data_IF_797313807744
#
_entry.id   IF_797313807744
#
_cell.length_a   1.000
_cell.length_b   1.000
_cell.length_c   1.000
_cell.angle_alpha   90.00
_cell.angle_beta   90.00
_cell.angle_gamma   90.00
#
_symmetry.space_group_name_H-M   'P 1'
#
loop_
_entity.id
_entity.type
_entity.pdbx_description
1 polymer ?
#
# COMPACT_ATOMS: atom_id res chain seq x y z
N UNK A 1 -3.14 -8.83 13.14
CA UNK A 1 -4.29 -9.54 12.61
C UNK A 1 -3.63 -10.66 12.33
N UNK A 2 -3.95 -12.17 12.61
CA UNK A 2 -3.74 -13.41 12.56
C UNK A 2 -4.98 -14.31 12.04
N UNK A 3 -5.66 -13.69 10.89
CA UNK A 3 -6.21 -13.82 10.23
C UNK A 3 -5.88 -15.44 8.84
N UNK A 4 -5.01 -15.39 8.77
CA UNK A 4 -4.22 -16.51 8.06
C UNK A 4 -4.45 -18.18 8.58
N UNK A 5 -4.84 -18.22 9.65
CA UNK A 5 -5.29 -19.59 10.76
C UNK A 5 -6.69 -19.97 10.03
N UNK A 6 -7.58 -18.55 9.63
CA UNK A 6 -9.07 -19.30 9.04
C UNK A 6 -8.94 -19.66 7.88
N UNK A 7 -8.05 -20.04 7.08
CA UNK A 7 -7.89 -20.56 5.57
C UNK A 7 -8.02 -22.17 5.63
N UNK A 8 -8.79 -22.46 5.11
CA UNK A 8 -9.33 -23.83 5.53
C UNK A 8 -7.84 -24.31 4.79
N UNK A 9 -7.81 -24.10 3.36
CA UNK A 9 -6.86 -24.45 2.31
C UNK A 9 -6.03 -22.92 1.87
N UNK A 10 -4.80 -23.18 2.70
CA UNK A 10 -3.92 -21.58 2.38
C UNK A 10 -3.38 -22.14 0.96
N UNK A 11 -3.37 -22.59 0.45
CA UNK A 11 -2.63 -23.26 -1.14
C UNK A 11 -3.74 -22.86 -1.83
N UNK A 12 -4.83 -23.01 -1.62
CA UNK A 12 -6.16 -22.56 -3.22
C UNK A 12 -6.35 -21.43 -2.68
N UNK A 13 -6.42 -20.36 -1.22
CA UNK A 13 -6.57 -19.18 -1.01
C UNK A 13 -5.23 -17.99 -1.67
N UNK A 14 -4.42 -18.79 -1.92
CA UNK A 14 -3.35 -18.08 -2.51
C UNK A 14 -3.42 -18.16 -4.15
N UNK A 15 -3.88 -19.09 -4.25
CA UNK A 15 -4.09 -18.91 -5.75
C UNK A 15 -5.31 -18.18 -6.35
N UNK A 16 -6.22 -18.05 -5.69
CA UNK A 16 -7.63 -17.72 -5.82
C UNK A 16 -7.59 -15.79 -5.57
N UNK A 17 -6.35 -15.39 -4.16
CA UNK A 17 -6.15 -13.94 -3.46
C UNK A 17 -4.96 -13.73 -3.06
N UNK A 18 -4.00 -14.20 -4.01
CA UNK A 18 -2.65 -14.26 -3.92
C UNK A 18 -1.93 -14.34 -2.57
N UNK A 19 -0.83 -13.44 -2.38
CA UNK A 19 0.34 -13.21 -0.79
C UNK A 19 -0.28 -12.50 0.25
N UNK A 20 -1.72 -12.05 0.01
CA UNK A 20 -2.49 -10.92 0.96
C UNK A 20 -2.53 -11.33 2.29
N UNK A 21 -2.39 -12.69 2.59
CA UNK A 21 -1.89 -13.20 3.86
C UNK A 21 -0.91 -12.65 4.72
N UNK A 22 0.10 -12.73 3.58
CA UNK A 22 1.84 -12.47 3.73
C UNK A 22 2.16 -11.12 4.09
N UNK A 23 1.00 -10.29 4.42
CA UNK A 23 1.25 -8.64 4.41
C UNK A 23 1.16 -8.64 5.98
N UNK A 24 0.26 -9.07 7.13
CA UNK A 24 0.12 -9.45 8.25
C UNK A 24 1.30 -10.25 9.34
N UNK A 25 2.31 -10.92 7.93
CA UNK A 25 2.92 -11.87 8.93
C UNK A 25 4.63 -10.69 9.08
N UNK A 26 4.43 -10.00 8.74
CA UNK A 26 5.93 -8.55 9.15
C UNK A 26 5.69 -8.27 10.95
N UNK A 27 6.38 -8.97 11.03
CA UNK A 27 6.60 -8.24 12.67
C UNK A 27 7.43 -6.72 12.57
N UNK A 28 7.31 -5.68 12.36
CA UNK A 28 7.04 -4.82 12.26
C UNK A 28 8.03 -4.15 13.01
N UNK A 29 9.34 -3.47 12.92
CA UNK A 29 10.53 -3.56 14.12
C UNK A 29 10.33 -1.68 14.43
N UNK A 30 10.44 -1.52 15.60
CA UNK A 30 10.21 -0.38 16.18
C UNK A 30 10.65 0.82 15.62
N UNK A 31 10.16 2.09 15.50
CA UNK A 31 10.72 2.93 15.17
C UNK A 31 11.82 3.06 13.60
N UNK A 32 11.41 1.87 13.03
CA UNK A 32 11.82 1.91 11.62
C UNK A 32 11.07 2.72 10.19
N UNK A 33 9.70 2.68 10.82
CA UNK A 33 9.00 3.42 9.45
C UNK A 33 8.55 4.54 10.22
N UNK A 34 8.60 5.12 11.29
CA UNK A 34 8.89 6.93 11.92
C UNK A 34 10.00 7.19 10.81
N UNK A 35 11.32 6.60 10.66
CA UNK A 35 12.50 6.98 10.50
C UNK A 35 11.95 6.92 8.41
N UNK A 36 11.62 6.06 8.31
CA UNK A 36 11.40 5.41 6.74
C UNK A 36 10.64 7.02 6.45
N UNK A 37 9.76 7.36 6.81
CA UNK A 37 8.68 8.50 6.25
C UNK A 37 9.30 9.91 6.33
N UNK A 38 10.47 9.98 7.15
CA UNK A 38 11.59 11.32 6.68
C UNK A 38 11.67 11.37 5.74
N UNK A 39 12.60 10.24 4.72
CA UNK A 39 13.13 10.27 3.80
C UNK A 39 12.36 10.63 2.17
N UNK A 40 10.90 10.69 2.66
CA UNK A 40 10.24 10.91 1.75
C UNK A 40 10.02 12.51 1.31
N UNK A 41 10.24 12.07 0.09
CA UNK A 41 10.35 13.85 -0.95
C UNK A 41 8.62 14.01 -1.59
N UNK A 42 8.25 15.17 -1.10
CA UNK A 42 6.93 15.33 -1.95
C UNK A 42 7.17 15.91 -3.35
N UNK A 43 8.47 16.94 -3.75
CA UNK A 43 8.34 17.19 -4.63
C UNK A 43 8.72 16.19 -5.95
N UNK A 44 9.42 15.41 -5.27
CA UNK A 44 9.97 13.99 -6.26
C UNK A 44 9.19 12.96 -6.58
N UNK A 45 8.36 12.81 -5.27
CA UNK A 45 7.81 11.68 -4.89
C UNK A 45 8.12 10.57 -5.00
N UNK A 46 8.99 10.71 -4.03
CA UNK A 46 10.07 9.24 -3.94
C UNK A 46 10.76 9.42 -2.25
N UNK A 47 11.33 8.37 -2.06
CA UNK A 47 12.37 8.59 -1.07
C UNK A 47 13.56 8.74 -1.64
N UNK A 48 14.30 10.01 -1.14
CA UNK A 48 15.44 10.28 -0.98
C UNK A 48 16.49 10.38 0.42
N UNK A 49 17.54 9.31 -0.13
CA UNK A 49 18.68 8.93 0.72
C UNK A 49 19.88 9.69 0.40
N UNK A 50 21.11 9.54 0.97
CA UNK A 50 22.32 10.78 0.81
C UNK A 50 23.01 10.50 -0.24
N UNK A 51 23.00 8.58 -1.07
CA UNK A 51 23.58 8.39 -2.02
C UNK A 51 22.25 7.97 -2.79
N UNK A 52 21.12 7.78 -2.87
CA UNK A 52 20.78 6.95 -3.93
C UNK A 52 18.74 7.63 -3.29
N UNK A 53 17.75 7.02 -4.45
CA UNK A 53 16.63 7.01 -4.65
C UNK A 53 15.86 6.03 -4.45
N UNK A 54 14.51 5.46 -3.29
CA UNK A 54 13.73 4.69 -3.99
C UNK A 54 11.98 5.16 -4.36
N UNK A 55 11.63 4.13 -4.81
CA UNK A 55 9.93 4.33 -5.08
C UNK A 55 9.43 2.87 -4.89
N UNK A 56 8.36 3.12 -4.54
CA UNK A 56 7.62 1.66 -4.25
C UNK A 56 6.58 1.59 -5.73
N UNK A 57 6.90 0.25 -6.54
CA UNK A 57 7.27 0.12 -7.97
C UNK A 57 5.35 -0.57 -7.90
N UNK A 58 4.78 -0.36 -8.76
CA UNK A 58 3.26 -1.39 -9.04
C UNK A 58 4.00 -2.67 -9.04
N UNK A 59 5.13 -3.29 -9.93
CA UNK A 59 5.78 -4.20 -9.91
C UNK A 59 5.86 -5.06 -8.67
N UNK A 60 6.60 -4.21 -7.83
CA UNK A 60 6.76 -4.73 -6.22
C UNK A 60 5.89 -4.80 -5.74
N UNK A 61 4.62 -4.36 -5.82
CA UNK A 61 3.75 -3.80 -5.24
C UNK A 61 2.65 -5.47 -5.37
N UNK A 62 2.83 -5.22 -6.64
CA UNK A 62 2.18 -6.90 -7.09
C UNK A 62 2.82 -7.78 -6.93
N UNK A 63 3.88 -7.70 -6.67
CA UNK A 63 4.81 -9.51 -6.01
C UNK A 63 4.63 -9.92 -4.65
N UNK A 64 4.74 -8.60 -3.81
CA UNK A 64 4.39 -8.97 -2.68
C UNK A 64 3.17 -9.00 -2.62
N UNK A 65 2.25 -8.77 -3.29
CA UNK A 65 0.80 -9.19 -3.08
C UNK A 65 0.62 -10.70 -3.77
N UNK A 66 1.21 -10.77 -4.61
CA UNK A 66 1.58 -12.18 -5.32
C UNK A 66 -0.42 -11.97 -6.70
N UNK A 67 -0.72 -10.58 -7.31
CA UNK A 67 -1.96 -10.37 -7.72
C UNK A 67 -1.30 -9.41 -8.52
N UNK A 68 -1.09 -9.86 -10.21
CA UNK A 68 -0.67 -8.99 -11.43
C UNK A 68 -1.48 -7.51 -11.27
N UNK A 69 -0.80 -6.73 -12.05
CA UNK A 69 -1.25 -5.73 -12.25
C UNK A 69 -2.33 -5.58 -13.75
N UNK A 70 -3.71 -5.45 -13.41
CA UNK A 70 -4.81 -6.09 -14.46
C UNK A 70 -4.81 -5.01 -15.54
N UNK A 71 -4.75 -5.37 -16.92
CA UNK A 71 -5.19 -4.47 -17.91
C UNK A 71 -6.98 -4.13 -17.79
N UNK A 72 -7.84 -4.61 -16.87
CA UNK A 72 -8.77 -4.00 -16.70
C UNK A 72 -8.70 -2.98 -15.87
N UNK A 73 -9.92 -1.70 -16.03
CA UNK A 73 -9.93 -0.70 -15.96
C UNK A 73 -9.69 -0.53 -14.22
N UNK A 74 -9.18 0.38 -13.79
CA UNK A 74 -8.30 0.29 -12.35
C UNK A 74 -9.55 1.39 -11.95
N UNK A 75 -9.31 1.51 -10.43
CA UNK A 75 -10.49 2.02 -9.81
C UNK A 75 -10.18 3.50 -9.87
N UNK A 76 -11.44 4.07 -10.49
CA UNK A 76 -11.37 5.64 -10.79
C UNK A 76 -12.21 6.37 -9.17
N UNK A 77 -12.59 6.23 -8.43
CA UNK A 77 -14.04 6.59 -7.53
C UNK A 77 -14.86 6.97 -7.85
N UNK A 78 -15.19 6.94 -9.66
CA UNK A 78 -16.46 6.94 -10.77
C UNK A 78 -17.45 5.76 -10.82
N UNK A 79 -17.32 4.69 -9.90
CA UNK A 79 -18.06 3.82 -10.16
C UNK A 79 -19.59 3.56 -9.18
N UNK A 80 -20.74 3.06 -9.50
CA UNK A 80 -21.57 3.30 -8.97
C UNK A 80 -21.56 2.68 -7.86
N UNK A 81 -22.10 2.82 -6.34
CA UNK A 81 -22.42 2.43 -5.32
C UNK A 81 -22.76 0.86 -5.38
N UNK A 82 -22.29 -0.08 -5.52
CA UNK A 82 -22.48 -1.78 -5.57
C UNK A 82 -23.90 -1.52 -4.64
N UNK A 83 -24.79 -2.73 -5.23
CA UNK A 83 -26.43 -3.03 -4.94
C UNK A 83 -26.18 -4.01 -4.20
N UNK A 84 -27.00 -3.87 -2.96
CA UNK A 84 -26.48 -5.36 -2.33
C UNK A 84 -26.86 -6.41 -2.87
N UNK A 85 -27.47 -6.53 -3.63
CA UNK A 85 -27.46 -8.08 -4.61
C UNK A 85 -25.91 -8.39 -4.98
N UNK A 86 -25.43 -7.53 -5.50
CA UNK A 86 -23.86 -7.13 -6.24
C UNK A 86 -23.22 -8.12 -5.28
N UNK A 87 -23.09 -7.41 -4.22
CA UNK A 87 -22.07 -8.03 -2.96
C UNK A 87 -22.59 -9.21 -2.27
N UNK A 88 -23.87 -9.62 -2.33
CA UNK A 88 -24.61 -10.61 -1.94
C UNK A 88 -24.18 -11.91 -2.67
N UNK A 89 -23.97 -11.86 -4.22
CA UNK A 89 -23.64 -12.54 -5.23
C UNK A 89 -21.55 -12.65 -5.10
N UNK A 90 -21.26 -11.87 -4.85
CA UNK A 90 -19.80 -11.70 -4.80
C UNK A 90 -19.08 -12.42 -3.42
N UNK A 91 -20.24 -12.12 -2.55
CA UNK A 91 -19.72 -12.90 -1.33
C UNK A 91 -20.24 -14.31 -1.11
N UNK A 92 -20.95 -14.99 -2.48
CA UNK A 92 -22.07 -16.08 -2.33
C UNK A 92 -22.54 -16.67 -1.13
N UNK A 93 -23.08 -15.61 -1.07
CA UNK A 93 -24.49 -15.43 0.21
C UNK A 93 -25.84 -15.50 -0.69
N UNK A 94 -26.40 -16.64 -0.73
CA UNK A 94 -27.97 -16.70 -0.74
C UNK A 94 -28.82 -16.88 0.57
N UNK A 95 -29.80 -16.23 0.96
CA UNK A 95 -30.51 -16.50 2.48
C UNK A 95 -30.79 -17.80 2.64
N UNK A 96 -30.68 -19.14 1.82
CA UNK A 96 -30.88 -20.51 2.11
C UNK A 96 -29.51 -20.47 2.55
N UNK A 97 -28.50 -20.26 2.04
CA UNK A 97 -27.02 -20.81 2.96
C UNK A 97 -26.64 -20.27 3.93
N UNK A 98 -27.15 -18.97 4.26
CA UNK A 98 -26.62 -18.65 5.82
C UNK A 98 -27.75 -19.73 6.89
N UNK A 99 -29.07 -20.16 6.39
CA UNK A 99 -29.69 -20.91 7.01
C UNK A 99 -29.19 -21.88 7.30
N UNK A 100 -28.12 -22.45 6.39
CA UNK A 100 -27.81 -24.45 6.35
C UNK A 100 -26.35 -24.37 6.38
N UNK A 101 -25.85 -23.53 7.17
CA UNK A 101 -24.37 -24.05 7.32
C UNK A 101 -23.33 -22.93 6.18
N UNK A 102 -22.21 -22.62 7.42
CA UNK A 102 -21.51 -21.65 6.47
C UNK A 102 -20.59 -22.44 5.15
N UNK A 103 -21.19 -22.35 4.18
CA UNK A 103 -20.05 -22.14 2.83
C UNK A 103 -18.72 -22.02 3.06
N UNK A 104 -18.06 -22.38 2.78
CA UNK A 104 -16.38 -22.48 2.65
C UNK A 104 -16.25 -20.98 2.33
N UNK A 105 -16.96 -20.96 0.79
CA UNK A 105 -16.20 -19.97 -0.76
C UNK A 105 -17.07 -18.75 0.31
N UNK A 106 -18.51 -18.28 1.01
CA UNK A 106 -18.79 -17.20 1.75
C UNK A 106 -17.58 -17.10 2.58
N UNK A 107 -17.45 -17.78 3.63
CA UNK A 107 -16.36 -17.07 4.66
C UNK A 107 -15.18 -16.58 3.80
N UNK A 108 -14.15 -17.33 2.82
CA UNK A 108 -13.68 -16.92 2.06
C UNK A 108 -13.72 -15.52 1.74
N UNK A 109 -14.57 -14.98 0.70
CA UNK A 109 -14.96 -14.40 0.26
C UNK A 109 -15.43 -12.82 1.93
N UNK A 110 -16.01 -13.06 2.54
CA UNK A 110 -16.49 -12.28 3.75
C UNK A 110 -14.95 -11.62 3.90
N UNK A 111 -14.23 -12.88 4.40
CA UNK A 111 -13.02 -13.06 4.87
C UNK A 111 -11.97 -11.83 4.31
N UNK A 112 -11.54 -11.75 2.70
CA UNK A 112 -11.25 -11.42 1.57
C UNK A 112 -11.69 -9.82 2.03
N UNK A 113 -12.61 -9.61 1.47
CA UNK A 113 -13.26 -8.06 1.71
C UNK A 113 -13.15 -7.40 3.65
N UNK A 114 -13.11 -8.24 4.60
CA UNK A 114 -12.64 -7.60 5.40
C UNK A 114 -10.93 -7.27 5.51
N UNK A 115 -9.86 -8.42 4.56
CA UNK A 115 -8.70 -7.64 4.48
C UNK A 115 -8.80 -6.40 3.35
N UNK A 116 -9.62 -6.22 2.67
CA UNK A 116 -9.44 -5.25 1.91
C UNK A 116 -9.95 -3.88 2.78
N UNK A 117 -10.97 -3.54 3.18
CA UNK A 117 -11.49 -2.66 4.26
C UNK A 117 -10.73 -2.44 5.58
N UNK A 118 -9.83 -3.10 6.13
CA UNK A 118 -9.81 -3.23 7.11
C UNK A 118 -7.67 -2.70 7.15
N UNK A 119 -7.55 -3.88 6.01
CA UNK A 119 -6.08 -3.49 6.30
C UNK A 119 -5.13 -3.10 4.53
N UNK A 120 -5.85 -3.42 3.74
CA UNK A 120 -5.61 -2.47 2.57
C UNK A 120 -5.85 -1.14 2.44
N UNK A 121 -7.11 -0.56 2.52
CA UNK A 121 -7.72 0.33 2.50
C UNK A 121 -8.34 0.84 3.58
N UNK A 122 -7.69 1.38 4.55
CA UNK A 122 -8.36 1.31 6.10
C UNK A 122 -8.87 2.83 5.82
N UNK A 123 -10.10 3.60 6.34
CA UNK A 123 -10.89 4.25 6.44
C UNK A 123 -11.17 5.07 7.33
N UNK A 124 -12.24 3.77 8.16
CA UNK A 124 -12.63 4.38 9.59
C UNK A 124 -12.67 2.72 10.40
N UNK A 125 -12.19 2.65 11.50
CA UNK A 125 -12.10 1.92 12.36
C UNK A 125 -13.23 0.96 12.40
N UNK A 126 -12.38 -0.31 12.47
CA UNK A 126 -13.23 -1.55 12.03
C UNK A 126 -14.39 -1.59 11.37
N UNK A 127 -14.44 -0.65 10.34
CA UNK A 127 -15.60 -0.92 9.10
C UNK A 127 -14.53 -0.72 7.60
N UNK A 128 -15.59 -1.53 7.08
CA UNK A 128 -15.12 -1.74 5.26
C UNK A 128 -15.92 -0.32 4.48
N UNK A 129 -15.17 0.36 3.76
CA UNK A 129 -15.78 1.32 2.98
C UNK A 129 -16.31 0.99 1.51
N UNK A 130 -17.06 1.79 1.16
CA UNK A 130 -17.49 1.75 0.12
C UNK A 130 -16.70 1.29 -1.06
N UNK A 131 -15.35 2.29 -0.77
CA UNK A 131 -14.33 2.12 -1.84
C UNK A 131 -13.52 1.18 -1.75
N UNK A 132 -13.11 0.19 -0.76
CA UNK A 132 -12.90 -0.79 -0.30
C UNK A 132 -13.40 -2.07 -1.03
N UNK A 133 -14.91 -1.72 -1.01
CA UNK A 133 -16.06 -3.18 -1.38
C UNK A 133 -16.02 -2.66 -3.22
N UNK A 134 -15.77 -1.75 -3.78
CA UNK A 134 -15.84 -1.25 -4.93
C UNK A 134 -14.24 -2.00 -5.50
N UNK A 135 -13.05 -1.54 -5.03
CA UNK A 135 -11.90 -2.46 -5.50
C UNK A 135 -11.94 -3.82 -5.05
N UNK A 136 -12.66 -4.33 -4.23
CA UNK A 136 -12.80 -5.82 -3.93
C UNK A 136 -13.43 -6.25 -5.62
N UNK A 137 -14.54 -5.44 -6.06
CA UNK A 137 -15.24 -6.22 -7.07
C UNK A 137 -14.84 -5.62 -8.28
N UNK A 138 -13.55 -4.71 -8.41
CA UNK A 138 -13.01 -4.55 -9.64
C UNK A 138 -11.82 -5.72 -9.85
N UNK A 139 -11.27 -6.26 -8.65
CA UNK A 139 -9.69 -7.02 -8.59
C UNK A 139 -8.32 -6.67 -9.25
N UNK A 140 -8.55 -5.36 -9.37
CA UNK A 140 -7.32 -4.33 -9.74
C UNK A 140 -6.84 -3.51 -8.78
N UNK A 141 -6.63 -4.14 -7.68
CA UNK A 141 -6.20 -3.49 -6.21
C UNK A 141 -4.51 -3.00 -6.49
N UNK A 142 -3.75 -2.98 -6.86
CA UNK A 142 -2.47 -2.64 -7.10
C UNK A 142 -2.29 -1.65 -7.30
N UNK A 143 -3.17 -0.36 -8.28
CA UNK A 143 -2.56 0.52 -8.99
C UNK A 143 -3.16 1.64 -7.33
N UNK A 144 -4.59 1.47 -7.13
CA UNK A 144 -4.84 1.73 -5.82
C UNK A 144 -4.20 2.42 -4.66
N UNK A 145 -3.71 0.72 -3.97
CA UNK A 145 -2.97 0.80 -3.18
C UNK A 145 -1.75 1.58 -3.79
N UNK A 146 -0.79 1.59 -4.35
CA UNK A 146 0.57 2.52 -4.57
C UNK A 146 -0.04 3.98 -4.47
N UNK A 147 -1.21 4.54 -4.93
CA UNK A 147 -1.85 5.29 -5.12
C UNK A 147 -1.68 6.36 -3.68
N UNK A 148 -2.97 4.87 -2.80
CA UNK A 148 -3.78 5.77 -1.33
C UNK A 148 -1.92 6.08 -1.04
N UNK A 149 -0.81 4.87 -1.02
CA UNK A 149 0.59 5.26 -0.17
C UNK A 149 0.79 6.68 -0.45
N UNK A 150 1.16 6.74 -2.02
CA UNK A 150 1.57 8.07 -2.35
C UNK A 150 1.11 9.16 -1.79
N UNK A 151 -0.52 9.30 -1.84
CA UNK A 151 -0.91 10.31 -1.82
C UNK A 151 -1.15 10.61 0.11
N UNK A 152 -1.10 9.56 1.00
CA UNK A 152 -1.15 9.55 2.17
C UNK A 152 0.39 10.50 2.79
N UNK A 153 1.28 9.72 2.23
CA UNK A 153 2.94 10.32 1.89
C UNK A 153 2.93 11.85 1.77
N UNK A 154 2.16 11.92 0.66
CA UNK A 154 2.59 13.06 0.41
C UNK A 154 1.44 14.27 1.13
N UNK A 155 0.50 14.00 1.51
CA UNK A 155 -0.25 15.22 2.32
C UNK A 155 0.10 15.37 3.68
N UNK A 156 0.70 14.04 4.23
CA UNK A 156 0.99 14.18 5.47
C UNK A 156 2.79 14.99 5.12
N UNK A 157 3.25 15.09 4.54
CA UNK A 157 4.55 15.92 4.16
C UNK A 157 4.36 17.81 3.91
N UNK A 158 3.22 17.20 3.12
CA UNK A 158 2.69 18.64 2.23
C UNK A 158 2.24 19.64 3.87
N UNK A 159 1.25 18.99 4.32
CA UNK A 159 0.51 19.40 6.03
C UNK A 159 2.20 19.66 7.07
N UNK A 160 3.20 19.27 7.09
CA UNK A 160 4.14 19.18 8.00
C UNK A 160 3.90 18.11 9.21
N UNK A 161 3.51 17.29 9.33
CA UNK A 161 2.89 15.87 9.91
C UNK A 161 1.61 15.62 9.75
N UNK A 162 0.65 14.70 10.51
CA UNK A 162 -0.49 14.35 10.55
C UNK A 162 -0.29 12.65 10.05
N UNK A 163 -1.68 11.92 10.42
CA UNK A 163 -1.85 10.12 10.03
C UNK A 163 -2.03 9.74 8.61
N UNK A 164 -0.81 8.91 8.69
CA UNK A 164 -0.70 8.06 7.03
C UNK A 164 -1.56 7.16 7.09
N UNK A 165 -3.05 7.38 6.33
CA UNK A 165 -3.86 6.32 6.21
C UNK A 165 -3.36 5.35 4.61
N UNK A 166 -2.98 4.72 4.70
CA UNK A 166 -2.13 3.22 3.81
C UNK A 166 -1.70 2.00 4.67
N UNK A 167 -2.16 1.07 3.38
CA UNK A 167 -1.52 0.21 3.93
C UNK A 167 0.11 0.06 4.57
N UNK A 168 0.48 0.01 5.69
CA UNK A 168 1.53 0.29 5.99
C UNK A 168 2.58 -0.53 6.28
N UNK A 169 1.72 -2.14 6.40
CA UNK A 169 2.61 -2.93 6.52
C UNK A 169 3.06 -3.89 5.11
N UNK A 170 2.29 -3.24 4.06
CA UNK A 170 2.70 -3.57 3.01
C UNK A 170 4.22 -2.52 2.25
N UNK A 171 3.69 -0.83 2.85
CA UNK A 171 4.94 -0.41 2.46
C UNK A 171 6.11 -0.75 3.41
N UNK A 172 5.94 -1.27 4.36
CA UNK A 172 7.37 -1.45 5.26
C UNK A 172 7.86 -3.25 4.73
N UNK A 173 7.01 -3.77 4.31
CA UNK A 173 7.39 -4.99 3.25
C UNK A 173 8.26 -4.42 2.53
N UNK A 174 7.97 -3.80 1.94
CA UNK A 174 8.28 -3.23 0.85
C UNK A 174 9.82 -2.66 0.86
N UNK A 175 10.31 -1.59 1.64
CA UNK A 175 11.09 -1.54 2.94
C UNK A 175 12.10 -2.28 3.00
N UNK A 176 11.69 -3.07 3.48
CA UNK A 176 12.35 -4.15 4.16
C UNK A 176 13.42 -5.12 3.18
N UNK A 177 12.69 -5.17 2.41
CA UNK A 177 12.99 -6.02 0.90
C UNK A 177 14.33 -5.27 -0.09
N UNK A 178 14.39 -3.94 0.51
CA UNK A 178 15.70 -3.18 0.20
C UNK A 178 16.32 -2.89 1.07
N UNK A 179 16.22 -3.42 1.85
CA UNK A 179 17.68 -3.27 3.13
C UNK A 179 18.50 -4.86 2.62
N UNK A 180 19.55 -3.83 3.52
CA UNK A 180 21.42 -5.08 3.47
C UNK A 180 20.52 -6.30 4.41
N UNK A 181 20.86 -7.63 3.38
CA UNK A 181 21.00 -8.99 4.70
C UNK A 181 22.25 -8.72 4.66
N UNK A 182 23.40 -8.52 5.23
CA UNK A 182 24.65 -8.52 5.31
C UNK A 182 24.31 -9.23 6.94
N UNK A 183 24.72 -9.85 7.49
CA UNK A 183 24.84 -10.35 9.25
C UNK A 183 25.28 -8.63 9.96
N UNK A 184 26.05 -8.36 9.51
CA UNK A 184 26.50 -6.82 10.31
C UNK A 184 25.32 -5.78 10.53
N UNK A 185 24.72 -5.59 9.34
CA UNK A 185 23.23 -5.08 9.64
C UNK A 185 22.52 -5.97 10.06
N UNK A 186 21.68 -7.07 9.91
CA UNK A 186 20.94 -8.00 10.25
C UNK A 186 20.94 -7.49 12.16
N UNK A 187 22.43 -8.13 12.79
CA UNK A 187 22.85 -8.03 13.79
C UNK A 187 22.84 -6.86 14.98
N UNK A 188 22.88 -5.93 13.81
CA UNK A 188 23.08 -4.44 14.86
C UNK A 188 23.99 -4.52 15.88
N UNK A 189 25.17 -5.05 16.11
CA UNK A 189 25.82 -5.38 17.28
C UNK A 189 26.52 -3.97 17.95
N UNK A 190 26.47 -3.45 17.03
CA UNK A 190 26.50 -1.88 17.56
C UNK A 190 25.47 -1.19 18.25
N UNK A 191 24.28 -1.57 17.95
CA UNK A 191 22.75 -0.84 18.73
C UNK A 191 22.65 -0.02 18.15
N UNK A 192 23.16 0.78 16.85
CA UNK A 192 23.38 1.84 16.14
C UNK A 192 21.15 2.57 15.83
N UNK A 193 20.93 3.52 15.66
CA UNK A 193 19.36 4.15 15.60
C UNK A 193 19.02 3.47 14.13
N UNK A 194 17.72 3.83 13.60
CA UNK A 194 17.44 3.47 12.44
C UNK A 194 17.85 4.74 11.40
N UNK A 195 17.66 5.98 12.23
CA UNK A 195 18.50 7.09 11.85
C UNK A 195 19.68 7.05 10.56
N UNK A 196 20.70 6.78 11.86
CA UNK A 196 21.95 6.40 12.00
C UNK A 196 22.23 5.06 10.84
N UNK A 197 21.49 4.13 10.84
CA UNK A 197 22.05 2.62 9.97
C UNK A 197 21.60 3.33 8.46
N UNK A 198 20.16 3.82 8.40
CA UNK A 198 19.57 4.41 7.24
C UNK A 198 20.70 5.34 6.19
N UNK A 199 21.21 6.43 7.31
CA UNK A 199 21.75 7.65 6.60
C UNK A 199 23.43 7.03 6.07
N UNK A 200 23.82 5.82 6.85
CA UNK A 200 25.02 5.23 6.29
C UNK A 200 24.83 4.46 5.23
N UNK A 201 23.58 4.20 4.46
CA UNK A 201 23.29 2.83 3.28
C UNK A 201 24.17 3.86 1.72
N UNK A 202 24.83 2.61 1.18
CA UNK A 202 25.37 3.36 0.11
C UNK A 202 24.54 2.73 -0.68
N UNK A 203 25.06 3.55 -2.24
CA UNK A 203 24.39 2.76 -3.67
C UNK A 203 24.41 1.32 -3.54
N UNK A 204 25.68 0.57 -3.04
CA UNK A 204 26.32 -0.50 -3.79
C UNK A 204 25.87 -1.52 -2.17
N UNK A 205 25.11 -1.27 -1.05
CA UNK A 205 24.64 -2.14 -0.03
C UNK A 205 22.95 -2.33 -0.13
N UNK A 206 22.79 -2.42 -1.40
CA UNK A 206 21.45 -1.80 -1.46
C UNK A 206 20.48 -3.44 -2.43
N UNK A 207 19.64 -3.84 -2.23
CA UNK A 207 19.21 -5.05 -2.56
C UNK A 207 18.34 -3.85 -3.82
N UNK A 208 18.51 -3.72 -5.18
CA UNK A 208 17.71 -2.42 -5.97
C UNK A 208 16.25 -3.41 -6.43
N UNK A 209 15.92 -4.23 -7.21
CA UNK A 209 14.97 -5.35 -7.20
C UNK A 209 15.54 -6.96 -6.99
N UNK A 210 14.54 -7.81 -7.07
CA UNK A 210 14.55 -9.12 -6.92
C UNK A 210 14.84 -9.68 -8.29
N UNK A 211 15.87 -10.36 -8.70
CA UNK A 211 15.74 -10.64 -10.09
C UNK A 211 14.18 -11.47 -10.88
N UNK A 212 13.45 -11.89 -10.29
CA UNK A 212 12.67 -12.69 -10.58
C UNK A 212 11.72 -11.26 -11.04
N UNK A 213 11.66 -10.24 -11.04
CA UNK A 213 10.82 -9.17 -11.21
C UNK A 213 11.67 -9.04 -13.35
N UNK A 214 12.77 -9.16 -13.16
CA UNK A 214 13.04 -8.44 -14.52
C UNK A 214 12.47 -9.24 -15.95
N UNK A 215 11.34 -10.02 -16.02
CA UNK A 215 10.83 -10.48 -17.00
C UNK A 215 9.44 -9.68 -17.10
N UNK A 216 8.91 -9.09 -16.04
CA UNK A 216 7.75 -8.66 -15.84
C UNK A 216 7.38 -7.07 -17.09
N UNK A 217 6.47 -7.07 -17.39
CA UNK A 217 6.23 -5.38 -18.18
C UNK A 217 5.97 -4.53 -16.90
N UNK A 218 6.10 -3.38 -17.24
CA UNK A 218 6.26 -2.16 -16.28
C UNK A 218 5.31 -0.93 -17.15
N UNK A 219 4.41 -0.39 -16.40
CA UNK A 219 3.58 0.50 -17.07
C UNK A 219 4.98 1.93 -16.64
N UNK A 220 5.02 2.51 -18.31
CA UNK A 220 6.34 3.45 -18.59
C UNK A 220 5.60 5.06 -19.05
N UNK A 221 4.57 5.10 -18.98
CA UNK A 221 3.61 6.92 -20.08
C UNK A 221 2.61 6.30 -19.66
N UNK A 222 1.65 7.67 -19.71
CA UNK A 222 0.35 7.55 -19.91
C UNK A 222 0.24 8.74 -20.98
N UNK A 223 0.15 8.31 -22.44
CA UNK A 223 -0.14 9.00 -23.60
C UNK A 223 0.94 9.42 -23.97
N UNK A 224 1.12 10.74 -24.29
CA UNK A 224 2.41 11.13 -24.89
C UNK A 224 2.95 12.47 -22.96
N UNK A 225 2.78 11.36 -22.39
CA UNK A 225 3.20 12.20 -20.79
C UNK A 225 4.32 10.87 -20.12
N UNK A 226 5.20 10.72 -19.64
CA UNK A 226 6.40 10.29 -19.32
C UNK A 226 5.86 9.70 -17.55
N UNK A 227 5.02 10.71 -17.13
CA UNK A 227 4.43 10.37 -15.87
C UNK A 227 3.02 9.69 -15.87
N UNK A 228 2.64 9.01 -14.85
CA UNK A 228 0.87 8.18 -15.17
C UNK A 228 0.32 8.97 -13.23
N UNK A 229 -1.25 8.77 -13.80
CA UNK A 229 -1.88 9.21 -12.37
C UNK A 229 -2.13 8.12 -11.58
N UNK A 230 -2.25 7.59 -10.50
CA UNK A 230 -2.21 6.83 -9.94
C UNK A 230 -3.53 7.27 -8.83
N UNK A 231 -4.86 6.39 -9.10
CA UNK A 231 -6.27 6.99 -8.57
C UNK A 231 -6.24 6.01 -7.20
N UNK A 232 -6.12 6.54 -6.20
CA UNK A 232 -6.03 6.03 -4.65
C UNK A 232 -7.86 6.37 -3.74
N UNK A 233 -8.23 5.43 -2.82
CA UNK A 233 -9.59 5.88 -1.89
C UNK A 233 -9.88 7.42 -1.59
N UNK A 234 -8.41 8.18 -1.60
CA UNK A 234 -8.30 9.34 -0.67
C UNK A 234 -8.03 10.73 -1.67
N UNK A 235 -8.06 10.36 -2.99
CA UNK A 235 -7.54 11.29 -3.76
C UNK A 235 -6.12 10.57 -5.24
N UNK A 236 -5.99 11.51 -6.00
CA UNK A 236 -4.88 11.14 -6.95
C UNK A 236 -3.60 11.44 -7.02
N UNK A 237 -2.51 11.02 -7.32
CA UNK A 237 -1.40 11.32 -7.02
C UNK A 237 -0.63 11.00 -8.62
N UNK A 238 0.53 12.22 -9.02
CA UNK A 238 1.83 11.33 -9.84
C UNK A 238 2.83 10.44 -8.94
N UNK A 239 2.26 9.64 -10.15
CA UNK A 239 3.43 8.31 -10.39
C UNK A 239 4.48 8.62 -11.47
N UNK A 240 5.62 8.90 -11.17
CA UNK A 240 6.60 9.13 -12.26
C UNK A 240 7.71 7.41 -12.41
N UNK A 241 7.11 6.35 -13.84
CA UNK A 241 7.85 5.74 -14.09
C UNK A 241 9.31 5.58 -14.40
N UNK A 242 9.77 7.09 -14.79
CA UNK A 242 11.36 6.62 -15.15
C UNK A 242 12.01 6.26 -13.90
N UNK A 243 11.79 6.50 -12.35
CA UNK A 243 12.35 6.55 -11.29
C UNK A 243 12.34 4.49 -11.35
N UNK A 244 11.10 4.56 -11.71
CA UNK A 244 10.61 2.79 -10.93
C UNK A 244 11.70 1.97 -12.34
N UNK A 245 11.56 2.28 -13.51
CA UNK A 245 12.65 1.59 -14.68
C UNK A 245 13.82 1.52 -14.08
N UNK A 246 14.58 2.75 -13.48
CA UNK A 246 15.97 2.65 -13.04
C UNK A 246 16.44 1.67 -12.01
N UNK A 247 14.83 1.93 -10.98
CA UNK A 247 15.37 0.52 -10.02
C UNK A 247 14.97 -0.56 -10.13
N UNK A 248 14.36 -1.01 -11.29
CA UNK A 248 14.39 -1.95 -12.21
C UNK A 248 15.27 -2.65 -12.42
N UNK A 249 16.43 -1.96 -12.55
CA UNK A 249 17.71 -2.05 -13.95
C UNK A 249 17.29 -2.25 -15.47
N UNK A 250 16.13 -1.41 -15.77
CA UNK A 250 16.03 -1.01 -16.95
C UNK A 250 16.73 -0.16 -17.73
N UNK A 251 17.04 0.20 -18.65
CA UNK A 251 17.91 1.20 -19.55
C UNK A 251 17.05 2.53 -19.18
N UNK A 252 17.30 3.72 -19.34
CA UNK A 252 16.44 5.06 -18.92
C UNK A 252 16.92 5.40 -20.51
N UNK A 253 16.04 6.19 -20.99
CA UNK A 253 15.05 6.25 -22.55
C UNK A 253 15.37 7.59 -22.90
N UNK A 254 15.60 8.65 -21.61
CA UNK A 254 16.25 9.88 -21.97
C UNK A 254 17.31 10.33 -20.32
N UNK A 255 17.73 11.48 -20.96
CA UNK A 255 18.70 12.01 -19.91
C UNK A 255 17.69 12.37 -18.65
N UNK A 256 18.30 12.28 -17.37
CA UNK A 256 17.33 12.81 -16.00
C UNK A 256 17.74 14.36 -16.08
N UNK A 257 17.43 15.28 -16.43
CA UNK A 257 17.54 16.80 -16.12
C UNK A 257 16.25 17.44 -15.71
N UNK A 258 16.22 18.35 -15.62
CA UNK A 258 15.35 19.39 -15.11
C UNK A 258 13.97 19.65 -15.90
N UNK A 259 13.63 18.79 -17.00
CA UNK A 259 12.58 18.04 -17.26
C UNK A 259 11.93 17.54 -16.71
N UNK A 260 12.25 17.01 -15.83
CA UNK A 260 11.25 16.18 -14.90
C UNK A 260 10.02 16.91 -14.10
N UNK A 261 10.28 18.34 -13.82
CA UNK A 261 10.03 19.18 -12.85
C UNK A 261 9.01 19.57 -14.15
N UNK A 262 9.12 20.30 -15.00
CA UNK A 262 8.77 20.82 -16.07
C UNK A 262 7.86 20.01 -16.60
N UNK A 263 7.60 18.81 -16.82
CA UNK A 263 6.91 17.74 -17.30
C UNK A 263 5.80 17.04 -16.27
N UNK A 264 6.09 17.40 -15.07
CA UNK A 264 5.56 17.21 -13.77
C UNK A 264 4.32 18.37 -13.95
N UNK A 265 4.97 19.60 -14.06
CA UNK A 265 4.00 20.73 -14.29
C UNK A 265 2.70 20.57 -14.78
N UNK A 266 3.21 20.63 -16.35
CA UNK A 266 2.42 20.43 -17.68
C UNK A 266 1.05 18.80 -17.42
N UNK A 267 2.01 18.02 -16.82
CA UNK A 267 0.99 16.79 -16.76
C UNK A 267 -0.34 16.98 -15.55
N UNK A 268 0.74 17.46 -14.56
CA UNK A 268 -0.68 18.17 -13.55
C UNK A 268 -1.47 19.03 -13.52
N UNK A 269 -1.36 20.24 -14.66
CA UNK A 269 -2.09 20.96 -15.16
C UNK A 269 -3.59 20.22 -16.08
N UNK A 270 -2.55 19.59 -16.88
CA UNK A 270 -3.68 18.22 -18.10
C UNK A 270 -4.50 17.69 -16.96
N UNK A 271 -3.99 16.76 -15.53
CA UNK A 271 -4.62 16.47 -14.77
C UNK A 271 -5.87 16.68 -14.06
N UNK A 272 -5.45 18.10 -13.95
CA UNK A 272 -6.51 19.57 -13.19
C UNK A 272 -7.66 19.64 -14.19
N UNK A 273 -7.26 19.43 -15.34
CA UNK A 273 -8.31 19.82 -16.50
C UNK A 273 -9.29 18.38 -16.45
N UNK A 274 -9.04 17.46 -16.36
CA UNK A 274 -9.82 16.51 -16.41
C UNK A 274 -10.29 16.12 -15.35
N UNK A 275 -10.02 16.34 -13.97
CA UNK A 275 -10.60 16.59 -12.84
C UNK A 275 -12.12 17.05 -12.99
N UNK A 276 -11.33 18.11 -13.60
CA UNK A 276 -12.94 19.45 -13.88
C UNK A 276 -14.31 18.62 -14.71
N UNK A 277 -13.39 18.16 -15.88
CA UNK A 277 -14.25 17.84 -16.75
C UNK A 277 -15.19 16.37 -15.84
N UNK A 278 -14.48 15.54 -15.88
CA UNK A 278 -14.94 14.33 -15.29
C UNK A 278 -15.86 14.49 -13.86
N UNK A 279 -15.67 15.45 -12.96
CA UNK A 279 -16.55 15.68 -11.73
C UNK A 279 -16.13 15.01 -10.94
N UNK A 280 -14.75 14.32 -10.37
CA UNK A 280 -13.87 13.48 -10.09
C UNK A 280 -14.45 13.51 -8.26
N UNK A 281 -14.37 12.76 -7.92
CA UNK A 281 -15.70 12.58 -6.47
C UNK A 281 -14.27 13.11 -5.08
N UNK A 282 -13.30 13.38 -5.89
CA UNK A 282 -12.65 14.01 -4.42
C UNK A 282 -12.50 15.88 -4.34
N UNK A 283 -12.47 16.43 -3.65
CA UNK A 283 -11.79 17.80 -3.25
C UNK A 283 -10.62 18.22 -3.78
N UNK A 284 -10.79 19.36 -5.08
CA UNK A 284 -9.49 19.76 -5.13
C UNK A 284 -9.03 20.95 -4.49
N UNK A 285 -8.02 20.13 -3.79
CA UNK A 285 -7.19 20.73 -2.42
C UNK A 285 -6.35 22.26 -3.31
N UNK A 286 -6.14 23.50 -2.94
CA UNK A 286 -5.75 24.46 -3.52
C UNK A 286 -4.03 23.75 -3.29
N UNK A 287 -3.46 24.11 -4.59
CA UNK A 287 -1.85 24.02 -4.34
C UNK A 287 -1.33 25.29 -3.58
N UNK A 288 -0.65 24.48 -2.25
CA UNK A 288 0.08 25.24 -1.37
C UNK A 288 0.82 25.65 -2.22
N UNK A 289 1.54 27.04 -2.23
CA UNK A 289 3.39 27.52 -2.39
C UNK A 289 4.16 26.66 -1.93
N UNK A 290 5.08 25.96 -2.71
CA UNK A 290 6.46 25.45 -3.42
C UNK A 290 6.97 26.21 -1.76
N UNK A 291 6.94 25.89 -0.52
CA UNK A 291 7.86 26.03 0.14
C UNK A 291 8.90 25.16 0.80
N UNK A 292 10.06 24.90 0.88
CA UNK A 292 10.95 23.88 0.50
C UNK A 292 10.97 23.61 2.12
N UNK A 293 10.60 22.47 2.39
CA UNK A 293 10.25 22.18 3.91
C UNK A 293 11.95 21.25 4.04
N UNK A 294 12.40 21.41 5.20
CA UNK A 294 13.15 20.88 5.77
C UNK A 294 12.84 19.62 6.76
N UNK A 295 13.32 18.44 6.62
CA UNK A 295 13.14 17.16 6.62
C UNK A 295 12.67 17.40 8.27
N UNK A 296 11.43 16.91 8.59
CA UNK A 296 10.25 17.23 9.84
C UNK A 296 11.25 15.91 10.78
N UNK A 297 11.61 16.25 11.67
CA UNK A 297 11.69 15.78 13.10
C UNK A 297 10.04 15.34 13.06
N UNK A 298 9.48 14.60 13.73
CA UNK A 298 8.24 13.97 13.59
C UNK A 298 7.59 14.96 15.14
N UNK A 299 6.92 15.43 15.33
CA UNK A 299 5.97 15.11 16.80
C UNK A 299 5.73 13.74 17.09
N UNK A 300 6.04 13.75 18.29
CA UNK A 300 6.38 12.37 19.09
C UNK A 300 4.94 12.13 19.31
N UNK A 301 3.76 13.04 19.20
CA UNK A 301 2.36 12.75 19.32
C UNK A 301 2.00 11.76 18.03
N UNK A 302 2.83 11.84 16.65
CA UNK A 302 1.83 10.88 15.72
C UNK A 302 2.42 9.42 15.76
N UNK A 303 3.78 9.39 16.52
CA UNK A 303 4.64 8.44 16.36
C UNK A 303 3.72 7.65 17.60
N UNK A 304 3.89 8.02 18.41
CA UNK A 304 2.81 7.41 19.83
C UNK A 304 1.29 7.08 19.32
N UNK A 305 0.45 7.51 18.44
CA UNK A 305 -0.46 7.19 17.64
C UNK A 305 -0.54 6.02 17.00
N UNK A 306 0.57 5.90 16.16
CA UNK A 306 0.73 4.87 15.28
C UNK A 306 1.35 3.28 16.23
N UNK A 307 1.95 3.73 17.54
CA UNK A 307 2.10 2.69 18.01
C UNK A 307 0.98 2.08 18.82
N UNK A 308 0.68 2.97 19.60
CA UNK A 308 -0.96 2.82 20.22
C UNK A 308 -2.01 1.91 19.58
N UNK A 309 -1.85 2.26 18.60
CA UNK A 309 -2.66 1.77 16.84
C UNK A 309 -2.44 0.53 17.40
N UNK A 310 -0.96 0.13 16.89
CA UNK A 310 -0.29 -1.31 16.73
C UNK A 310 -0.82 -1.91 17.80
N UNK A 311 -0.16 -1.48 19.28
CA UNK A 311 -0.55 -2.41 20.56
C UNK A 311 -1.62 -2.34 20.63
N UNK A 312 -3.07 -1.95 20.29
CA UNK A 312 -4.89 -1.99 20.69
C UNK A 312 -4.76 -3.34 19.28
N UNK A 313 -4.00 -2.96 18.02
CA UNK A 313 -4.39 -4.35 16.96
C UNK A 313 -3.56 -5.66 17.42
N UNK A 314 -2.70 -5.45 18.30
CA UNK A 314 -2.07 -6.75 18.70
C UNK A 314 -3.20 -7.54 20.26
N UNK A 315 -3.50 -6.76 20.87
CA UNK A 315 -4.45 -7.10 21.73
C UNK A 315 -5.87 -7.25 21.26
N UNK A 316 -6.45 -6.66 20.56
CA UNK A 316 -7.48 -7.13 19.91
C UNK A 316 -6.94 -8.43 19.14
N UNK A 317 -6.32 -8.29 18.07
CA UNK A 317 -5.83 -10.03 17.71
C UNK A 317 -5.87 -10.76 19.10
N UNK A 318 -5.02 -10.83 20.07
CA UNK A 318 -5.05 -12.37 21.03
C UNK A 318 -6.32 -12.54 21.58
N UNK A 319 -6.97 -11.38 21.87
CA UNK A 319 -8.19 -11.73 22.39
C UNK A 319 -9.48 -12.51 21.74
N UNK A 320 -9.05 -12.22 20.21
CA UNK A 320 -9.72 -13.00 18.73
C UNK A 320 -9.27 -14.56 19.07
N UNK A 321 -8.20 -14.32 18.91
CA UNK A 321 -7.16 -16.18 18.88
C UNK A 321 -7.89 -17.06 20.23
N UNK A 322 -8.34 -16.20 21.42
CA UNK A 322 -8.77 -16.86 22.84
C UNK A 322 -10.25 -17.23 22.28
N UNK A 323 -11.01 -16.74 22.06
CA UNK A 323 -12.43 -16.52 21.53
C UNK A 323 -12.57 -17.72 20.06
N UNK A 324 -11.69 -17.75 19.60
CA UNK A 324 -11.79 -18.52 18.75
C UNK A 324 -11.36 -19.83 18.97
N UNK A 325 -10.58 -20.13 19.45
CA UNK A 325 -9.93 -21.54 20.15
C UNK A 325 -11.17 -21.84 20.70
N UNK A 326 -12.01 -20.58 22.07
CA UNK A 326 -12.82 -21.39 22.83
C UNK A 326 -14.58 -22.34 21.71
N UNK A 327 -14.38 -21.41 20.81
CA UNK A 327 -15.69 -21.79 19.68
C UNK A 327 -14.97 -23.31 18.70
N UNK A 328 -13.60 -23.54 18.29
CA UNK A 328 -13.29 -24.53 17.96
C UNK A 328 -13.17 -25.82 18.74
N UNK A 329 -12.96 -25.96 19.79
CA UNK A 329 -12.88 -26.81 21.15
C UNK A 329 -14.43 -27.00 21.01
N UNK A 330 -15.60 -26.13 21.04
CA UNK A 330 -16.88 -26.73 21.11
C UNK A 330 -17.21 -27.14 19.81
N UNK A 331 -16.48 -27.13 18.75
CA UNK A 331 -17.29 -27.62 17.50
C UNK A 331 -16.18 -29.32 17.42
N UNK A 332 -15.46 -29.33 18.06
CA UNK A 332 -14.73 -30.85 17.83
C UNK A 332 -15.43 -31.72 18.95
N UNK A 333 -16.23 -31.04 20.27
CA UNK A 333 -16.95 -31.85 21.42
C UNK A 333 -18.31 -32.45 20.56
N UNK A 334 -19.11 -31.80 19.15
CA UNK A 334 -20.07 -32.32 18.77
C UNK A 334 -19.96 -33.02 18.06
#
# INVERSE_FOLDING_TARGET
>A
MKLAYFVLDPLDFKRHHGKLLSIFSADMVEGLFSVLVQFYDSLYCCFIFPDFQLVPTLKEYSHLLGIPVSSRVPFSGLEEIPRSSIIAEALHLKKSEIEAHWVVDAFGAIFVLLIYGLALFPNIDGFVDVNAIRIFLIGNLVPTLLGDMYFSLHLRNSKGGGTIVCCIPLLYKWFISHLPQTPAFVENKQCLRWSQRLMSLTNDDRVWYDPSLSSLEIIDSCGEFSNVSLIGTQGGINYNPVLARRQLGFPLRDKLNNTLLEALEAYTLWVKKRDLELKMPYPCERPMSMVVVKPLTLPNQDVEELEDALVKMKQEKDMWEERFRALSKKHEEL
#
